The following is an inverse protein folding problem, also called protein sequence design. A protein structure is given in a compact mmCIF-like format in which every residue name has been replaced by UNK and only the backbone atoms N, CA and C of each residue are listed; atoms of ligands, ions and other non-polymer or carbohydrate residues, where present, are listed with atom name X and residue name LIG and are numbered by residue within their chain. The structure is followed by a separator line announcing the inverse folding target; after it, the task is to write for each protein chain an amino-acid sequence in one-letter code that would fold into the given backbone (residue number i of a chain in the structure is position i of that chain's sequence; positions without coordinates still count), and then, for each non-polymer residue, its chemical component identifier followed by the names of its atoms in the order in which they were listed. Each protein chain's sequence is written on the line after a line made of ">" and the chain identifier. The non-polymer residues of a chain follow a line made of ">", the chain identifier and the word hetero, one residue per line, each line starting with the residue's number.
data_IF_106772980012
#
_entry.id   IF_106772980012
#
_cell.length_a   1.000
_cell.length_b   1.000
_cell.length_c   1.000
_cell.angle_alpha   90.00
_cell.angle_beta   90.00
_cell.angle_gamma   90.00
#
_symmetry.space_group_name_H-M   'P 1'
#
loop_
_entity.id
_entity.type
_entity.pdbx_description
1 polymer ?
#
# COMPACT_ATOMS: atom_id res chain seq x y z
N UNK A 1 -14.48 9.84 -40.23
CA UNK A 1 -14.74 9.32 -38.76
C UNK A 1 -12.95 9.93 -38.39
N UNK A 2 -12.91 11.07 -37.51
CA UNK A 2 -11.80 11.89 -36.95
C UNK A 2 -11.53 10.74 -35.61
N UNK A 3 -10.17 10.43 -35.92
CA UNK A 3 -9.62 9.22 -34.86
C UNK A 3 -9.47 9.96 -33.22
N UNK A 4 -9.88 9.92 -32.22
CA UNK A 4 -9.80 10.64 -30.62
C UNK A 4 -8.96 9.46 -29.84
N UNK A 5 -7.79 10.40 -29.78
CA UNK A 5 -6.37 9.73 -29.29
C UNK A 5 -6.88 9.44 -27.85
N UNK A 6 -7.16 8.58 -26.85
CA UNK A 6 -7.23 8.28 -26.23
C UNK A 6 -5.97 8.15 -25.14
N UNK A 7 -5.49 8.85 -24.02
CA UNK A 7 -4.29 8.63 -23.10
C UNK A 7 -5.00 7.60 -21.99
N UNK A 8 -4.01 6.42 -22.24
CA UNK A 8 -4.40 4.97 -21.67
C UNK A 8 -2.69 4.21 -21.05
N UNK A 9 -2.89 3.88 -20.05
CA UNK A 9 -1.13 3.04 -19.76
C UNK A 9 -1.47 1.91 -21.04
N UNK A 10 -0.08 1.77 -21.45
CA UNK A 10 0.38 0.95 -22.23
C UNK A 10 0.64 -0.49 -21.32
N UNK A 11 1.12 -1.63 -21.92
CA UNK A 11 1.31 -2.70 -21.63
C UNK A 11 2.70 -2.70 -20.56
N UNK A 12 3.58 -2.23 -21.53
CA UNK A 12 4.99 -1.86 -20.67
C UNK A 12 4.98 -0.89 -19.64
N UNK A 13 4.08 -0.49 -19.04
CA UNK A 13 3.96 0.32 -18.24
C UNK A 13 3.50 -0.35 -16.81
N UNK A 14 2.65 -0.90 -17.32
CA UNK A 14 1.67 -1.97 -16.38
C UNK A 14 3.10 -2.97 -15.81
N UNK A 15 3.56 -3.72 -16.96
CA UNK A 15 4.71 -4.73 -16.07
C UNK A 15 5.81 -3.97 -15.45
N UNK A 16 5.80 -2.84 -16.07
CA UNK A 16 6.95 -1.56 -15.22
C UNK A 16 6.39 -1.92 -13.54
N UNK A 17 5.03 -1.57 -13.21
CA UNK A 17 4.81 -1.29 -12.09
C UNK A 17 5.02 -3.01 -10.96
N UNK A 18 4.56 -3.97 -11.94
CA UNK A 18 4.68 -5.12 -11.31
C UNK A 18 5.87 -5.65 -11.13
N UNK A 19 6.92 -5.15 -11.65
CA UNK A 19 8.39 -5.26 -11.76
C UNK A 19 8.98 -4.85 -10.39
N UNK A 20 8.69 -3.30 -10.68
CA UNK A 20 8.81 -2.45 -9.24
C UNK A 20 8.32 -2.99 -8.35
N UNK A 21 7.17 -3.52 -7.89
CA UNK A 21 6.41 -3.96 -6.75
C UNK A 21 7.26 -4.75 -5.88
N UNK A 22 7.49 -5.95 -7.12
CA UNK A 22 8.30 -6.82 -6.90
C UNK A 22 9.45 -7.11 -6.37
N UNK A 23 10.24 -6.14 -6.75
CA UNK A 23 11.46 -5.77 -6.39
C UNK A 23 11.16 -4.80 -4.89
N UNK A 24 10.54 -4.21 -4.54
CA UNK A 24 10.41 -3.65 -3.88
C UNK A 24 9.89 -4.53 -2.24
N UNK A 25 9.13 -5.47 -2.22
CA UNK A 25 8.75 -6.34 -2.28
C UNK A 25 9.60 -7.12 -1.32
N UNK A 26 10.70 -7.88 -2.25
CA UNK A 26 12.09 -8.45 -2.27
C UNK A 26 12.80 -7.35 -1.34
N UNK A 27 13.48 -6.91 -1.76
CA UNK A 27 14.36 -5.76 -0.69
C UNK A 27 13.93 -5.37 0.41
N UNK A 28 12.49 -5.43 0.91
CA UNK A 28 12.13 -5.24 2.37
C UNK A 28 11.56 -6.34 2.85
N UNK A 29 11.59 -7.33 2.75
CA UNK A 29 11.27 -8.67 3.06
C UNK A 29 11.14 -9.00 4.26
N UNK A 30 12.62 -8.87 4.80
CA UNK A 30 12.48 -8.65 6.45
C UNK A 30 11.96 -8.06 7.30
N UNK A 31 12.42 -6.61 6.56
CA UNK A 31 11.85 -5.52 7.34
C UNK A 31 10.24 -5.35 7.69
N UNK A 32 9.38 -5.67 6.57
CA UNK A 32 7.97 -5.22 5.98
C UNK A 32 7.29 -5.81 7.28
N UNK A 33 7.40 -7.18 7.63
CA UNK A 33 6.59 -7.83 8.56
C UNK A 33 6.18 -7.06 9.77
N UNK A 34 7.37 -6.81 10.66
CA UNK A 34 7.39 -6.08 11.75
C UNK A 34 7.21 -4.67 11.63
N UNK A 35 7.18 -4.12 10.54
CA UNK A 35 6.61 -2.35 10.07
C UNK A 35 5.42 -2.82 10.30
N UNK A 36 4.33 -3.73 9.70
CA UNK A 36 3.19 -3.70 9.34
C UNK A 36 2.60 -4.19 10.44
N UNK A 37 3.53 -5.16 11.70
CA UNK A 37 2.86 -5.16 13.18
C UNK A 37 2.89 -3.82 13.64
N UNK A 38 3.90 -3.20 13.92
CA UNK A 38 4.26 -1.94 14.64
C UNK A 38 2.66 -0.90 14.15
N UNK A 39 2.29 -0.91 13.34
CA UNK A 39 1.42 0.14 12.34
C UNK A 39 0.16 -0.74 12.76
N UNK A 40 -0.35 -1.87 12.92
CA UNK A 40 -1.58 -2.30 13.52
C UNK A 40 -1.50 -1.99 14.89
N UNK A 41 -0.47 -2.47 15.68
CA UNK A 41 -0.17 -1.97 16.96
C UNK A 41 -0.49 -0.20 17.68
N UNK A 42 -0.03 0.14 16.68
CA UNK A 42 -0.43 1.94 16.59
C UNK A 42 -1.82 2.28 16.94
N UNK A 43 -2.62 1.51 16.12
CA UNK A 43 -4.30 1.54 15.82
C UNK A 43 -4.66 1.08 16.82
N UNK A 44 -4.35 -0.14 17.51
CA UNK A 44 -4.68 -0.62 18.71
C UNK A 44 -4.68 -0.08 19.95
N UNK A 45 -3.59 0.75 19.73
CA UNK A 45 -3.29 1.72 21.16
C UNK A 45 -3.76 2.89 21.42
N UNK A 46 -4.56 3.42 19.99
CA UNK A 46 -5.15 4.59 19.85
C UNK A 46 -3.94 5.79 19.97
N UNK A 47 -2.86 5.03 19.09
CA UNK A 47 -1.61 6.12 18.44
C UNK A 47 -1.94 7.01 17.78
N UNK A 48 -0.44 7.65 17.43
CA UNK A 48 -0.58 8.40 16.26
C UNK A 48 -0.49 7.60 15.28
N UNK A 49 -1.54 7.06 14.13
CA UNK A 49 -0.84 6.04 12.79
C UNK A 49 -0.32 6.93 11.74
N UNK A 50 -0.27 8.00 11.79
CA UNK A 50 0.37 8.63 11.03
C UNK A 50 1.52 8.70 10.83
N UNK A 51 2.32 9.12 12.22
CA UNK A 51 3.44 8.98 12.87
C UNK A 51 4.40 7.69 12.33
N UNK A 52 3.61 6.34 12.58
CA UNK A 52 4.08 5.35 12.00
C UNK A 52 4.31 5.25 10.82
N UNK A 53 2.87 5.70 9.88
CA UNK A 53 2.80 5.55 8.44
C UNK A 53 4.16 6.23 7.81
N UNK A 54 4.95 7.47 8.09
CA UNK A 54 6.17 7.72 7.85
C UNK A 54 7.30 6.82 7.55
N UNK A 55 7.02 6.33 8.79
CA UNK A 55 8.43 5.24 8.60
C UNK A 55 7.90 3.72 8.08
N UNK A 56 6.45 3.59 7.97
CA UNK A 56 5.99 2.28 6.92
C UNK A 56 5.70 2.35 5.47
N UNK A 57 5.96 3.75 5.06
CA UNK A 57 6.04 3.89 3.87
C UNK A 57 7.35 3.77 2.92
N UNK A 58 8.34 3.73 3.82
CA UNK A 58 9.72 3.08 3.49
C UNK A 58 10.11 2.07 3.27
N UNK A 59 9.03 0.72 3.95
CA UNK A 59 9.42 -0.53 3.45
C UNK A 59 8.24 -1.42 3.24
N UNK A 60 7.00 -0.70 3.30
CA UNK A 60 6.00 -1.37 3.22
C UNK A 60 5.15 -0.42 1.87
N UNK A 61 4.48 -1.46 1.04
CA UNK A 61 3.83 -0.85 -0.03
C UNK A 61 2.28 -0.24 0.10
N UNK A 62 1.81 0.47 -0.70
CA UNK A 62 0.55 1.29 -0.51
C UNK A 62 -0.44 -0.34 0.16
N UNK A 63 -0.60 -1.27 -0.91
CA UNK A 63 -1.51 -2.35 -0.59
C UNK A 63 -1.06 -3.19 0.91
N UNK A 64 0.02 -3.24 0.94
CA UNK A 64 0.24 -3.90 2.05
C UNK A 64 0.30 -2.79 3.84
N UNK A 65 0.35 -1.60 3.72
CA UNK A 65 -0.41 -0.79 4.45
C UNK A 65 -1.86 -1.19 4.87
N UNK A 66 -2.55 -1.21 3.42
CA UNK A 66 -3.67 -0.76 3.33
C UNK A 66 -4.85 -1.65 4.04
N UNK A 67 -4.38 -3.46 3.78
CA UNK A 67 -4.87 -4.24 4.03
C UNK A 67 -4.86 -4.66 5.55
N UNK A 68 -2.92 -4.22 6.26
CA UNK A 68 -3.04 -4.16 7.56
C UNK A 68 -3.79 -3.55 8.15
N UNK A 69 -4.49 -2.02 7.88
CA UNK A 69 -4.92 -1.14 8.65
C UNK A 69 -6.47 -1.44 8.41
N UNK A 70 -6.65 -2.44 7.49
CA UNK A 70 -8.38 -2.93 7.50
C UNK A 70 -8.40 -3.91 8.19
N UNK A 71 -7.26 -4.63 8.80
CA UNK A 71 -7.72 -5.79 9.89
C UNK A 71 -7.64 -5.30 11.56
N UNK A 72 -7.43 -4.36 11.88
CA UNK A 72 -7.21 -3.76 13.04
C UNK A 72 -8.31 -2.39 12.95
N UNK A 73 -8.70 -1.49 11.53
CA UNK A 73 -9.79 -0.37 11.82
C UNK A 73 -10.95 -0.81 10.79
N UNK A 74 -11.35 -2.12 10.63
CA UNK A 74 -12.15 -2.12 9.54
C UNK A 74 -11.88 -1.42 8.22
N UNK A 75 -13.11 -2.24 7.59
CA UNK A 75 -13.21 -1.50 6.04
C UNK A 75 -14.01 -0.13 6.11
N UNK A 76 -14.33 0.76 5.01
CA UNK A 76 -15.43 1.73 5.13
C UNK A 76 -16.47 0.73 4.64
N UNK A 77 -17.75 1.58 5.74
CA UNK A 77 -19.08 0.28 5.25
C UNK A 77 -20.22 1.51 4.77
N UNK A 78 -20.32 1.13 3.17
CA UNK A 78 -21.44 2.31 2.47
C UNK A 78 -22.62 2.70 3.15
N UNK A 79 -23.07 3.40 3.79
CA UNK A 79 -24.78 3.56 4.11
C UNK A 79 -25.33 3.71 3.11
N UNK A 80 -26.24 2.88 3.11
CA UNK A 80 -26.98 3.50 2.22
C UNK A 80 -28.45 4.53 2.63
#
# INVERSE_FOLDING_TARGET
>A
PTHLELARSTEDEKESQLRRLADFHQRHAAEAPAMLQRLQQAVIDNGNVFTVLMDAARVCSLGQITTALFEVGGQYRRSM
#
